data_IF_924369263177
#
_entry.id   IF_924369263177
#
_cell.length_a   1.000
_cell.length_b   1.000
_cell.length_c   1.000
_cell.angle_alpha   90.00
_cell.angle_beta   90.00
_cell.angle_gamma   90.00
#
_symmetry.space_group_name_H-M   'P 1'
#
loop_
_entity.id
_entity.type
_entity.pdbx_description
1 polymer ?
#
# COMPACT_ATOMS: atom_id res chain seq x y z
N UNK A 1 20.90 -33.77 9.71
CA UNK A 1 19.59 -33.03 10.30
C UNK A 1 19.44 -31.44 10.74
N UNK A 2 18.49 -30.87 10.04
CA UNK A 2 18.42 -29.23 10.42
C UNK A 2 17.09 -29.32 11.64
N UNK A 3 17.93 -28.43 12.31
CA UNK A 3 16.80 -28.51 13.76
C UNK A 3 15.85 -27.11 13.39
N UNK A 4 14.47 -28.04 13.34
CA UNK A 4 13.33 -27.35 13.70
C UNK A 4 13.19 -26.24 14.83
N UNK A 5 13.34 -24.81 14.03
CA UNK A 5 13.33 -23.71 15.28
C UNK A 5 12.05 -23.95 15.50
N UNK A 6 11.58 -23.91 17.02
CA UNK A 6 10.46 -23.27 17.69
C UNK A 6 9.70 -22.47 17.59
N UNK A 7 8.27 -22.71 17.32
CA UNK A 7 7.94 -20.83 17.07
C UNK A 7 8.21 -20.15 18.20
N UNK A 8 8.91 -19.09 17.93
CA UNK A 8 9.10 -17.73 18.74
C UNK A 8 7.78 -17.16 18.86
N UNK A 9 7.41 -16.93 20.14
CA UNK A 9 6.50 -16.23 21.00
C UNK A 9 6.35 -15.14 20.16
N UNK A 10 4.93 -15.06 19.58
CA UNK A 10 3.82 -14.44 18.78
C UNK A 10 4.67 -12.77 19.74
N UNK A 11 5.90 -12.15 19.44
CA UNK A 11 6.21 -10.94 19.49
C UNK A 11 5.27 -9.34 19.10
N UNK A 12 4.50 -9.19 19.58
CA UNK A 12 3.78 -7.80 18.90
C UNK A 12 4.63 -6.59 19.46
N UNK A 13 4.67 -5.98 17.86
CA UNK A 13 5.58 -4.72 17.47
C UNK A 13 4.47 -3.84 17.66
N UNK A 14 4.71 -2.40 17.61
CA UNK A 14 3.72 -1.18 16.91
C UNK A 14 2.59 -1.51 17.95
N UNK A 15 2.21 -1.35 18.88
CA UNK A 15 0.71 -1.46 20.10
C UNK A 15 0.64 -2.60 19.68
N UNK A 16 0.61 -3.70 19.13
CA UNK A 16 0.26 -5.19 19.19
C UNK A 16 -0.95 -5.03 17.99
N UNK A 17 -2.35 -5.97 18.39
CA UNK A 17 -3.30 -5.95 17.22
C UNK A 17 -4.10 -4.13 17.15
N UNK A 18 -3.79 -3.38 18.07
CA UNK A 18 -4.53 -1.85 18.50
C UNK A 18 -3.63 -1.45 17.21
N UNK A 19 -2.70 -1.28 16.83
CA UNK A 19 -1.77 -0.29 16.38
C UNK A 19 -2.24 -0.15 14.39
N UNK A 20 -2.07 -1.51 14.06
CA UNK A 20 -2.66 -2.00 13.14
C UNK A 20 -4.30 -1.83 12.87
N UNK A 21 -5.17 -2.02 13.53
CA UNK A 21 -6.53 -1.70 13.73
C UNK A 21 -6.82 -0.30 13.58
N UNK A 22 -6.47 0.95 14.22
CA UNK A 22 -6.10 2.10 14.36
C UNK A 22 -5.60 2.61 12.57
N UNK A 23 -4.39 1.69 12.11
CA UNK A 23 -3.62 2.48 10.84
C UNK A 23 -4.53 1.80 9.70
N UNK A 24 -5.44 0.91 9.73
CA UNK A 24 -6.44 0.46 8.94
C UNK A 24 -7.43 2.15 8.45
N UNK A 25 -7.99 2.48 9.27
CA UNK A 25 -8.28 3.67 9.47
C UNK A 25 -7.72 5.32 9.49
N UNK A 26 -6.47 5.33 9.83
CA UNK A 26 -5.88 6.46 9.91
C UNK A 26 -5.28 6.66 8.64
N UNK A 27 -4.47 5.65 8.34
CA UNK A 27 -3.93 5.97 6.76
C UNK A 27 -4.99 6.25 6.04
N UNK A 28 -6.25 5.62 5.48
CA UNK A 28 -6.72 6.14 4.04
C UNK A 28 -7.20 7.73 4.41
N UNK A 29 -7.88 7.90 5.99
CA UNK A 29 -8.28 9.37 6.15
C UNK A 29 -6.67 10.19 5.99
N UNK A 30 -5.83 10.10 6.26
CA UNK A 30 -4.66 10.80 6.24
C UNK A 30 -4.37 11.13 4.32
N UNK A 31 -4.76 10.01 3.54
CA UNK A 31 -4.40 10.18 2.39
C UNK A 31 -5.57 11.02 1.71
N UNK A 32 -7.21 10.82 2.10
CA UNK A 32 -8.21 11.87 1.67
C UNK A 32 -8.22 13.20 2.42
N UNK A 33 -7.55 13.02 3.73
CA UNK A 33 -6.96 14.70 4.22
C UNK A 33 -5.93 15.22 3.11
N UNK A 34 -5.09 14.93 2.74
CA UNK A 34 -3.85 15.43 1.96
C UNK A 34 -4.43 15.56 0.33
N UNK A 35 -5.49 14.41 -0.33
CA UNK A 35 -6.41 15.05 -1.26
C UNK A 35 -7.24 16.28 -0.99
N UNK A 36 -7.69 16.62 -0.08
CA UNK A 36 -8.49 17.60 0.64
C UNK A 36 -8.01 19.02 0.70
N UNK A 37 -6.60 18.39 1.25
CA UNK A 37 -5.75 19.62 1.68
C UNK A 37 -5.16 20.68 0.83
N UNK A 38 -4.60 19.60 -0.59
CA UNK A 38 -4.57 20.28 -1.87
C UNK A 38 -5.00 19.86 -3.21
N UNK A 39 -5.65 20.38 -4.03
CA UNK A 39 -6.71 19.60 -5.01
C UNK A 39 -6.69 21.10 -5.86
N UNK A 40 -6.89 20.70 -7.24
CA UNK A 40 -7.12 22.06 -8.62
C UNK A 40 -7.35 22.85 -8.34
N UNK A 41 -8.25 23.49 -6.98
CA UNK A 41 -9.84 24.76 -7.17
C UNK A 41 -8.15 25.45 -6.12
N UNK A 42 -7.30 24.63 -4.85
CA UNK A 42 -7.07 25.25 -3.72
C UNK A 42 -5.92 24.37 -2.94
N UNK A 43 -5.16 24.92 -2.60
CA UNK A 43 -4.04 24.02 -1.36
C UNK A 43 -3.79 24.52 -0.53
N UNK A 44 -3.60 24.01 0.80
CA UNK A 44 -3.21 24.49 1.90
C UNK A 44 -1.66 25.09 1.75
N UNK A 45 -1.86 26.06 2.38
CA UNK A 45 -0.19 26.89 2.49
C UNK A 45 -0.41 27.71 3.68
N UNK A 46 0.30 26.93 4.50
CA UNK A 46 1.19 26.95 5.68
C UNK A 46 2.10 28.53 6.31
N UNK A 47 2.83 29.18 4.90
CA UNK A 47 3.43 30.61 5.18
C UNK A 47 3.12 31.41 3.63
N UNK A 48 3.69 32.21 3.25
CA UNK A 48 3.42 33.57 4.69
C UNK A 48 1.83 33.43 5.53
N UNK A 49 1.17 33.26 5.27
CA UNK A 49 -0.12 33.71 5.52
C UNK A 49 -0.90 31.34 5.52
N UNK A 50 -1.40 31.77 6.89
CA UNK A 50 -2.45 29.89 6.92
C UNK A 50 -3.30 30.29 5.96
N UNK A 51 -3.37 29.82 4.69
CA UNK A 51 -4.69 29.36 4.07
C UNK A 51 -5.59 28.50 4.43
N UNK A 52 -6.30 28.35 4.76
CA UNK A 52 -7.09 26.84 5.10
C UNK A 52 -7.89 26.26 3.48
N UNK A 53 -7.35 24.85 2.93
CA UNK A 53 -8.41 24.58 1.71
C UNK A 53 -9.93 24.49 1.97
N UNK A 54 -10.85 25.05 1.09
CA UNK A 54 -12.18 25.41 1.28
C UNK A 54 -12.37 23.64 0.74
N UNK A 55 -13.09 22.90 2.11
CA UNK A 55 -13.68 21.67 2.16
C UNK A 55 -14.72 21.45 0.83
N UNK A 56 -14.22 21.05 -0.06
CA UNK A 56 -15.36 20.96 -1.04
C UNK A 56 -16.05 19.67 -0.73
N UNK A 57 -17.31 19.56 -0.43
CA UNK A 57 -18.15 18.00 -0.54
C UNK A 57 -17.98 17.54 -1.66
N UNK A 58 -17.41 17.79 -2.94
CA UNK A 58 -17.33 17.54 -3.87
C UNK A 58 -16.69 15.60 -4.49
N UNK A 59 -15.85 15.26 -3.60
CA UNK A 59 -15.04 14.14 -3.83
C UNK A 59 -16.06 13.14 -4.25
N UNK A 60 -15.97 12.35 -5.80
CA UNK A 60 -16.83 11.44 -5.84
C UNK A 60 -15.81 10.26 -5.11
N UNK A 61 -16.22 9.41 -4.28
CA UNK A 61 -15.77 8.18 -3.49
C UNK A 61 -15.81 6.99 -4.56
N UNK A 62 -16.62 7.05 -5.71
CA UNK A 62 -16.80 5.86 -6.32
C UNK A 62 -16.99 6.44 -7.85
N UNK A 63 -16.39 5.78 -8.56
CA UNK A 63 -16.51 5.60 -10.62
C UNK A 63 -16.32 4.37 -10.78
N UNK A 64 -17.49 4.01 -11.75
CA UNK A 64 -17.16 2.12 -12.34
C UNK A 64 -16.63 2.40 -13.66
N UNK A 65 -15.92 3.69 -14.09
CA UNK A 65 -14.98 3.53 -15.04
C UNK A 65 -13.70 3.85 -14.47
N UNK A 66 -13.55 4.72 -13.28
CA UNK A 66 -12.59 4.97 -12.50
C UNK A 66 -11.90 3.25 -12.31
N UNK A 67 -12.88 2.50 -11.59
CA UNK A 67 -12.82 1.13 -11.49
C UNK A 67 -12.45 -0.04 -12.69
N UNK A 68 -12.91 0.29 -13.31
CA UNK A 68 -12.52 -0.82 -14.95
C UNK A 68 -11.29 -0.17 -15.38
N UNK A 69 -10.21 1.32 -15.32
CA UNK A 69 -9.38 1.35 -15.63
C UNK A 69 -8.50 0.81 -14.90
N UNK A 70 -8.62 1.18 -13.78
CA UNK A 70 -7.74 1.00 -12.51
C UNK A 70 -7.31 -1.16 -13.03
N UNK A 71 -8.82 -1.72 -12.72
CA UNK A 71 -8.17 -3.18 -12.90
C UNK A 71 -7.88 -3.73 -14.05
N UNK A 72 -8.47 -2.88 -15.51
CA UNK A 72 -7.24 -3.26 -17.03
C UNK A 72 -6.09 -2.71 -16.66
N UNK A 73 -5.43 -1.65 -15.58
CA UNK A 73 -4.08 -1.26 -15.84
C UNK A 73 -3.19 -2.70 -14.67
N UNK A 74 -3.70 -2.69 -13.79
CA UNK A 74 -3.49 -3.85 -12.53
C UNK A 74 -3.51 -5.30 -12.87
N UNK A 75 -4.30 -5.78 -13.80
CA UNK A 75 -4.48 -6.92 -14.17
C UNK A 75 -3.69 -7.17 -15.85
N UNK A 76 -3.43 -5.84 -16.36
CA UNK A 76 -2.77 -5.72 -17.26
C UNK A 76 -1.04 -6.06 -17.15
N UNK A 77 -0.74 -5.34 -16.03
CA UNK A 77 0.65 -5.43 -15.48
C UNK A 77 0.99 -6.71 -14.74
N UNK A 78 0.10 -7.45 -14.26
CA UNK A 78 0.00 -8.71 -13.51
C UNK A 78 0.31 -9.97 -14.25
N UNK A 79 -0.55 -9.50 -15.85
CA UNK A 79 -0.42 -10.59 -17.16
C UNK A 79 1.12 -9.66 -17.16
N UNK A 80 1.70 -9.20 -17.63
CA UNK A 80 3.13 -8.44 -18.10
C UNK A 80 4.32 -9.50 -17.41
N UNK A 81 4.08 -8.91 -15.82
CA UNK A 81 4.54 -10.03 -15.31
C UNK A 81 4.76 -11.66 -15.17
N UNK A 82 3.57 -12.08 -15.42
CA UNK A 82 3.68 -13.87 -15.91
C UNK A 82 4.46 -13.93 -17.23
N UNK A 83 4.04 -13.10 -18.54
CA UNK A 83 4.29 -13.10 -19.50
C UNK A 83 6.03 -12.62 -20.33
N UNK A 84 6.62 -11.84 -19.36
CA UNK A 84 7.63 -11.30 -20.20
C UNK A 84 8.99 -11.93 -19.08
N UNK A 85 9.95 -12.34 -20.38
CA UNK A 85 11.24 -13.07 -19.94
C UNK A 85 11.95 -12.27 -19.08
N UNK A 86 11.93 -13.44 -18.01
CA UNK A 86 12.97 -12.50 -16.72
C UNK A 86 13.77 -13.61 -16.18
N UNK A 87 14.89 -12.95 -15.35
CA UNK A 87 15.65 -13.75 -14.64
C UNK A 87 15.21 -14.46 -13.10
N UNK A 88 15.42 -15.65 -12.52
CA UNK A 88 14.76 -16.27 -11.34
C UNK A 88 15.63 -15.89 -10.21
N UNK A 89 15.43 -15.96 -9.73
CA UNK A 89 16.73 -15.41 -8.62
C UNK A 89 15.54 -16.17 -7.03
N UNK A 90 16.90 -16.10 -6.23
CA UNK A 90 16.93 -16.81 -5.12
C UNK A 90 16.34 -16.22 -4.22
N UNK A 91 15.00 -16.30 -3.26
CA UNK A 91 14.77 -15.01 -1.69
C UNK A 91 15.85 -15.60 -1.02
N UNK A 92 15.22 -14.71 0.00
CA UNK A 92 16.12 -15.14 1.73
C UNK A 92 15.69 -16.21 2.17
N UNK A 93 16.81 -17.01 3.28
CA UNK A 93 15.94 -18.32 3.60
C UNK A 93 15.33 -17.84 4.84
N UNK A 94 14.48 -18.88 4.96
CA UNK A 94 13.09 -18.58 5.54
C UNK A 94 13.41 -19.77 6.84
N UNK A 95 12.33 -19.79 7.73
CA UNK A 95 12.86 -20.14 9.06
C UNK A 95 12.92 -21.95 8.89
N UNK A 96 12.24 -22.15 7.80
CA UNK A 96 12.44 -23.79 7.56
C UNK A 96 13.61 -24.52 6.54
N UNK A 97 14.29 -23.45 6.76
CA UNK A 97 15.63 -23.08 5.79
C UNK A 97 15.29 -23.51 4.27
N UNK A 98 14.01 -23.03 3.78
CA UNK A 98 14.03 -23.38 2.21
C UNK A 98 14.21 -21.47 1.69
N UNK A 99 13.82 -21.58 0.27
CA UNK A 99 14.15 -20.40 -0.41
C UNK A 99 12.56 -20.26 -1.58
N UNK A 100 12.33 -19.00 -1.72
CA UNK A 100 11.38 -19.22 -2.57
C UNK A 100 12.12 -18.27 -3.87
N UNK A 101 11.64 -18.99 -4.94
CA UNK A 101 12.13 -18.56 -6.64
C UNK A 101 11.33 -17.19 -7.03
N UNK A 102 11.90 -16.46 -7.27
CA UNK A 102 10.98 -15.21 -7.64
C UNK A 102 11.48 -14.88 -9.24
N UNK A 103 10.52 -14.52 -9.85
CA UNK A 103 10.47 -14.41 -11.50
C UNK A 103 11.01 -12.75 -11.26
N UNK A 104 12.33 -12.21 -11.72
CA UNK A 104 12.45 -10.56 -11.93
C UNK A 104 12.37 -10.07 -13.57
N UNK A 105 11.66 -9.70 -13.82
CA UNK A 105 12.02 -9.26 -15.55
C UNK A 105 12.51 -7.69 -15.20
#
# INVERSE_FOLDING_TARGET
MGTVKKPSKQHFEFFGPHGPAVLVFALPAVCYGLIHACNKDTCLQLWPELQLPSLSPSIRLYSREALLVYLAWFFGLALLHLLLPGQRAQGVVLPDGKRLTYKLN
#
